data_IF_130089120642
#
_entry.id   IF_130089120642
#
_cell.length_a   1.000
_cell.length_b   1.000
_cell.length_c   1.000
_cell.angle_alpha   90.00
_cell.angle_beta   90.00
_cell.angle_gamma   90.00
#
_symmetry.space_group_name_H-M   'P 1'
#
loop_
_entity.id
_entity.type
_entity.pdbx_description
1 polymer ?
#
# COMPACT_ATOMS: atom_id res chain seq x y z
N UNK A 1 9.28 -3.68 7.95
CA UNK A 1 8.31 -3.93 7.33
C UNK A 1 7.67 -2.50 7.43
N UNK A 2 7.61 -1.51 6.15
CA UNK A 2 7.04 -0.34 6.28
C UNK A 2 6.19 -0.32 5.21
N UNK A 3 4.97 0.62 5.43
CA UNK A 3 3.49 1.12 4.86
C UNK A 3 3.86 2.28 4.15
N UNK A 4 4.13 2.79 2.58
CA UNK A 4 4.48 3.45 2.50
C UNK A 4 2.50 3.83 1.35
N UNK A 5 2.57 5.13 1.00
CA UNK A 5 1.52 5.70 -0.52
C UNK A 5 2.67 5.80 -1.51
N UNK A 6 2.25 5.38 -2.78
CA UNK A 6 2.77 5.89 -3.85
C UNK A 6 2.22 6.13 -5.13
N UNK A 7 2.37 6.52 -5.89
CA UNK A 7 1.91 6.74 -7.22
C UNK A 7 2.90 5.92 -8.45
N UNK A 8 1.93 5.38 -9.45
CA UNK A 8 2.64 4.64 -10.35
C UNK A 8 3.71 5.60 -10.77
N UNK A 9 3.50 6.27 -11.29
CA UNK A 9 4.42 7.89 -11.90
C UNK A 9 5.80 7.79 -11.16
N UNK A 10 7.06 7.20 -11.45
CA UNK A 10 8.05 7.15 -10.38
C UNK A 10 8.60 9.27 -10.13
N UNK A 11 7.79 9.97 -10.28
CA UNK A 11 7.72 11.40 -10.57
C UNK A 11 7.28 12.27 -9.25
N UNK A 12 6.61 11.18 -8.23
CA UNK A 12 6.75 11.43 -6.78
C UNK A 12 6.90 10.73 -5.94
N UNK A 13 8.09 11.34 -4.95
CA UNK A 13 8.32 10.01 -3.90
C UNK A 13 7.32 9.34 -3.16
N UNK A 14 8.13 7.78 -2.72
CA UNK A 14 7.05 7.23 -1.71
C UNK A 14 6.90 8.20 -0.43
N UNK A 15 5.26 7.83 0.25
CA UNK A 15 5.18 8.61 1.49
C UNK A 15 4.99 7.85 2.25
N UNK A 16 5.94 7.23 3.20
CA UNK A 16 6.15 6.62 4.80
C UNK A 16 4.77 6.97 5.15
N UNK A 17 3.72 6.54 5.49
CA UNK A 17 2.52 5.90 6.55
C UNK A 17 2.90 5.95 7.71
N UNK A 18 3.57 4.24 8.10
CA UNK A 18 3.72 3.53 9.07
C UNK A 18 4.35 2.63 9.35
N UNK A 19 4.84 1.82 10.36
CA UNK A 19 6.07 1.06 10.11
C UNK A 19 5.52 0.15 11.51
N UNK A 20 5.89 -1.43 11.36
CA UNK A 20 5.53 -2.34 12.14
C UNK A 20 6.20 -3.50 11.50
N UNK A 21 6.55 -4.00 12.38
CA UNK A 21 7.00 -5.59 12.33
C UNK A 21 6.01 -6.74 11.83
N UNK A 22 4.48 -6.09 12.43
CA UNK A 22 3.18 -7.32 11.89
C UNK A 22 2.75 -6.87 10.73
N UNK A 23 2.68 -7.49 9.82
CA UNK A 23 2.29 -7.23 8.16
C UNK A 23 0.52 -7.24 8.37
N UNK A 24 -0.03 -8.19 8.84
CA UNK A 24 -1.31 -7.90 9.05
C UNK A 24 -1.92 -6.62 9.78
N UNK A 25 -1.54 -6.02 10.61
CA UNK A 25 -1.49 -4.61 11.20
C UNK A 25 -1.25 -3.57 10.26
N UNK A 26 -0.35 -4.17 9.21
CA UNK A 26 -0.03 -2.58 8.26
C UNK A 26 -1.13 -2.85 6.82
N UNK A 27 -1.16 -3.95 6.62
CA UNK A 27 -3.07 -4.37 5.54
C UNK A 27 -4.00 -3.83 5.95
N UNK A 28 -4.17 -4.03 7.56
CA UNK A 28 -5.38 -3.25 8.27
C UNK A 28 -5.84 -2.09 7.74
N UNK A 29 -3.96 -1.37 8.36
CA UNK A 29 -3.94 -0.14 8.63
C UNK A 29 -4.07 0.83 7.24
N UNK A 30 -3.92 -0.15 6.11
CA UNK A 30 -4.07 0.35 4.69
C UNK A 30 -5.48 -0.15 4.07
N UNK A 31 -6.10 -0.89 4.78
CA UNK A 31 -7.53 -0.97 3.86
C UNK A 31 -8.32 0.45 4.60
N UNK A 32 -7.82 0.47 6.52
CA UNK A 32 -8.94 1.29 6.95
C UNK A 32 -8.61 2.55 6.41
N UNK A 33 -7.19 3.06 6.23
CA UNK A 33 -6.89 4.76 5.29
C UNK A 33 -7.50 4.55 4.14
N UNK A 34 -7.39 3.48 2.97
CA UNK A 34 -8.49 3.28 1.88
C UNK A 34 -9.63 3.56 1.97
N UNK A 35 -10.38 2.82 3.24
CA UNK A 35 -12.10 3.47 3.10
C UNK A 35 -12.51 4.36 3.78
N UNK A 36 -11.62 5.01 4.74
CA UNK A 36 -11.91 6.18 5.53
C UNK A 36 -11.36 7.52 5.12
N UNK A 37 -10.45 7.51 4.45
CA UNK A 37 -9.36 8.74 4.43
C UNK A 37 -9.57 9.11 3.17
N UNK A 38 -10.10 8.08 1.49
CA UNK A 38 -9.65 8.00 0.32
C UNK A 38 -11.18 7.47 -0.26
N UNK A 39 -12.22 7.05 0.69
CA UNK A 39 -13.51 6.82 0.28
C UNK A 39 -13.62 5.41 -0.97
N UNK A 40 -12.07 4.49 -1.03
CA UNK A 40 -11.93 3.11 -1.66
C UNK A 40 -12.81 1.84 -1.10
N UNK A 41 -13.60 1.70 -0.90
CA UNK A 41 -14.83 0.59 -0.76
C UNK A 41 -14.32 -1.27 -0.78
N UNK A 42 -13.50 -0.83 -2.55
CA UNK A 42 -13.27 -2.54 -2.80
C UNK A 42 -11.59 -2.49 -2.80
N UNK A 43 -11.10 -2.84 -2.17
CA UNK A 43 -9.43 -3.04 -1.95
C UNK A 43 -9.15 -3.99 -2.37
N UNK A 44 -7.97 -4.43 -3.35
CA UNK A 44 -7.90 -5.90 -3.46
C UNK A 44 -6.48 -5.91 -2.98
N UNK A 45 -5.55 -6.56 -2.66
CA UNK A 45 -4.32 -6.69 -2.38
C UNK A 45 -3.62 -7.64 -3.42
N UNK A 46 -2.70 -7.04 -4.74
CA UNK A 46 -1.48 -7.73 -5.62
C UNK A 46 -0.71 -8.41 -4.65
N UNK A 47 -1.29 -9.85 -4.64
CA UNK A 47 0.10 -10.83 -4.33
C UNK A 47 0.89 -11.56 -4.82
N UNK A 48 0.92 -11.17 -6.81
CA UNK A 48 1.79 -11.87 -7.52
C UNK A 48 2.48 -10.32 -8.05
N UNK A 49 3.56 -9.87 -7.41
CA UNK A 49 4.29 -9.24 -8.21
C UNK A 49 5.82 -9.85 -8.82
N UNK A 50 5.77 -10.53 -10.01
CA UNK A 50 7.35 -11.14 -10.22
C UNK A 50 8.54 -10.75 -9.74
N UNK A 51 8.56 -9.36 -9.81
CA UNK A 51 9.84 -8.42 -9.27
C UNK A 51 10.12 -8.74 -7.78
N UNK A 52 9.08 -7.92 -7.04
CA UNK A 52 8.93 -7.36 -6.00
C UNK A 52 9.39 -7.85 -4.39
N UNK A 53 10.46 -8.33 -4.35
CA UNK A 53 11.00 -8.49 -3.35
C UNK A 53 10.45 -9.25 -1.51
N UNK A 54 9.32 -9.94 -1.56
CA UNK A 54 8.49 -9.86 -0.82
C UNK A 54 7.86 -8.24 -0.31
N UNK A 55 7.28 -7.72 -1.24
CA UNK A 55 7.00 -5.96 -1.70
C UNK A 55 5.24 -6.49 -1.53
N UNK A 56 4.28 -5.81 -1.17
CA UNK A 56 2.88 -6.08 -1.24
C UNK A 56 2.52 -4.97 -1.73
N UNK A 57 1.11 -5.41 -2.46
CA UNK A 57 0.44 -3.50 -3.22
C UNK A 57 -0.72 -4.04 -2.92
N UNK A 58 -1.51 -2.45 -2.48
CA UNK A 58 -2.75 -2.63 -2.77
C UNK A 58 -3.63 -0.86 -2.97
N UNK A 59 -3.79 -1.72 -4.52
CA UNK A 59 -4.57 -0.77 -5.55
C UNK A 59 -4.99 0.10 -4.89
N UNK A 60 -5.10 1.72 -4.62
CA UNK A 60 -5.88 2.69 -4.32
C UNK A 60 -6.72 2.99 -6.37
N UNK A 61 -7.30 4.26 -6.02
CA UNK A 61 -7.99 4.95 -6.85
C UNK A 61 -7.01 5.63 -8.02
N UNK A 62 -7.03 5.82 -9.51
CA UNK A 62 -6.66 5.99 -10.14
C UNK A 62 -4.74 5.67 -10.25
N UNK A 63 -3.66 6.20 -10.25
CA UNK A 63 -2.21 5.56 -10.16
C UNK A 63 -1.90 5.59 -8.74
N UNK A 64 -2.92 5.48 -7.73
CA UNK A 64 -1.71 5.48 -6.33
C UNK A 64 -2.29 4.14 -5.75
N UNK A 65 -1.09 3.67 -5.06
CA UNK A 65 -1.08 2.14 -4.13
C UNK A 65 -0.51 2.62 -2.82
N UNK A 66 -1.02 1.50 -1.95
CA UNK A 66 -0.33 1.40 -0.94
C UNK A 66 0.57 0.20 -1.15
N UNK A 67 2.35 0.31 -0.67
CA UNK A 67 3.02 -0.45 -0.63
C UNK A 67 3.72 -1.28 0.88
N UNK A 68 3.77 -2.09 0.87
CA UNK A 68 4.39 -2.95 2.07
C UNK A 68 5.35 -3.21 1.46
N UNK A 69 7.08 -2.50 2.01
CA UNK A 69 8.31 -3.19 1.62
C UNK A 69 8.61 -3.65 3.25
N UNK A 70 9.56 -4.78 3.17
CA UNK A 70 10.66 -4.99 4.10
C UNK A 70 11.38 -4.02 4.96
#
# INVERSE_FOLDING_TARGET
MRLFREKSAAAIPPVLITESNDVERLKAIARNTAAFDLGVQEVEWENDLPDDHGCMRLKLSGDYYFVIRP
#
